data_IF_254393185497
#
_entry.id   IF_254393185497
#
_cell.length_a   1.000
_cell.length_b   1.000
_cell.length_c   1.000
_cell.angle_alpha   90.00
_cell.angle_beta   90.00
_cell.angle_gamma   90.00
#
_symmetry.space_group_name_H-M   'P 1'
#
loop_
_entity.id
_entity.type
_entity.pdbx_description
1 polymer ?
#
# COMPACT_ATOMS: atom_id res chain seq x y z
N UNK A 1 -4.56 6.89 -0.80
CA UNK A 1 -4.30 7.79 -1.43
C UNK A 1 -3.64 7.23 -2.46
N UNK A 2 -4.39 6.76 -3.90
CA UNK A 2 -3.15 5.88 -5.19
C UNK A 2 -2.62 7.03 -5.17
N UNK A 3 -1.49 6.20 -6.06
CA UNK A 3 0.27 6.97 -6.88
C UNK A 3 0.51 6.68 -7.73
N UNK A 4 1.03 7.39 -8.53
CA UNK A 4 1.46 6.43 -10.03
C UNK A 4 3.25 5.87 -9.57
N UNK A 5 3.43 5.28 -10.66
CA UNK A 5 4.91 4.26 -9.60
C UNK A 5 5.95 5.57 -9.54
N UNK A 6 5.94 6.80 -10.45
CA UNK A 6 7.15 7.55 -10.64
C UNK A 6 6.45 8.28 -9.00
N UNK A 7 4.89 8.47 -8.46
CA UNK A 7 5.03 9.36 -7.48
C UNK A 7 5.57 8.71 -5.85
N UNK A 8 5.08 7.03 -5.91
CA UNK A 8 5.87 6.65 -5.47
C UNK A 8 7.53 6.41 -5.05
N UNK A 9 8.10 6.53 -5.97
CA UNK A 9 9.84 6.33 -6.81
C UNK A 9 10.24 7.77 -5.36
N UNK A 10 9.39 8.80 -5.98
CA UNK A 10 10.06 10.37 -4.92
C UNK A 10 9.47 9.95 -4.19
N UNK A 11 8.14 9.55 -3.62
CA UNK A 11 8.19 9.45 -1.66
C UNK A 11 8.96 8.55 -1.45
N UNK A 12 9.51 7.38 -1.95
CA UNK A 12 10.79 6.66 -1.50
C UNK A 12 11.84 7.04 -1.01
N UNK A 13 12.11 8.29 -1.84
CA UNK A 13 13.77 8.90 -2.02
C UNK A 13 13.66 10.10 -1.12
N UNK A 14 12.48 10.82 -0.52
CA UNK A 14 12.86 11.02 0.70
C UNK A 14 12.56 10.60 1.50
N UNK A 15 11.47 9.72 1.91
CA UNK A 15 12.05 8.64 3.07
C UNK A 15 13.39 8.00 3.22
N UNK A 16 14.34 7.71 1.92
CA UNK A 16 15.48 7.93 2.47
C UNK A 16 16.50 8.80 3.17
N UNK A 17 16.31 9.83 2.17
CA UNK A 17 16.80 11.10 2.93
C UNK A 17 16.59 11.37 4.41
N UNK A 18 15.45 11.23 4.71
CA UNK A 18 15.40 11.43 6.81
C UNK A 18 15.34 10.44 7.07
N UNK A 19 15.72 8.97 6.63
CA UNK A 19 16.11 7.70 7.51
C UNK A 19 16.84 6.81 7.40
N UNK A 20 17.42 7.37 5.97
CA UNK A 20 18.41 6.19 5.82
C UNK A 20 18.22 5.17 4.94
N UNK A 21 18.58 4.65 3.63
CA UNK A 21 18.50 3.74 2.96
C UNK A 21 18.28 2.59 3.65
N UNK A 22 18.70 1.92 5.00
CA UNK A 22 19.03 0.84 5.72
C UNK A 22 17.95 0.79 6.88
N UNK A 23 17.27 1.84 6.62
CA UNK A 23 15.83 1.85 7.83
C UNK A 23 14.69 1.01 7.27
N UNK A 24 14.11 0.20 8.51
CA UNK A 24 13.21 -0.83 7.81
C UNK A 24 11.69 -0.13 7.55
N UNK A 25 11.05 -0.98 6.75
CA UNK A 25 9.71 -0.30 5.86
C UNK A 25 9.01 -1.73 6.04
N UNK A 26 7.82 -1.46 6.31
CA UNK A 26 6.54 -2.47 5.71
C UNK A 26 6.14 -1.68 4.51
N UNK A 27 5.78 -2.50 3.90
CA UNK A 27 5.08 -1.76 2.09
C UNK A 27 3.95 -2.80 1.36
N UNK A 28 2.97 -2.33 0.99
CA UNK A 28 1.92 -3.42 0.36
C UNK A 28 1.97 -2.50 -0.83
N UNK A 29 2.46 -3.51 -1.91
CA UNK A 29 2.11 -2.40 -3.71
C UNK A 29 1.24 -3.18 -3.85
N UNK A 30 -0.10 -3.05 -4.23
CA UNK A 30 -0.77 -3.53 -5.31
C UNK A 30 -0.34 -2.47 -7.00
N UNK A 31 -0.77 -3.64 -8.16
CA UNK A 31 -0.81 -2.94 -9.48
C UNK A 31 -1.79 -3.54 -10.31
N UNK A 32 -2.08 -2.93 -11.30
CA UNK A 32 -3.03 -3.78 -12.72
C UNK A 32 -2.58 -5.26 -12.02
N UNK A 33 -1.30 -5.72 -12.20
CA UNK A 33 -0.83 -6.88 -12.55
C UNK A 33 -1.66 -8.08 -11.15
N UNK A 34 -1.98 -6.92 -10.17
CA UNK A 34 -2.79 -8.25 -8.99
C UNK A 34 -3.96 -7.92 -9.36
N UNK A 35 -4.61 -7.46 -10.19
CA UNK A 35 -6.32 -7.27 -10.71
C UNK A 35 -6.32 -8.55 -11.76
N UNK A 36 -5.49 -8.72 -12.15
CA UNK A 36 -4.90 -9.68 -13.75
C UNK A 36 -4.66 -10.49 -13.27
N UNK A 37 -4.38 -11.05 -11.86
CA UNK A 37 -4.29 -12.26 -11.33
C UNK A 37 -5.39 -12.52 -10.22
N UNK A 38 -6.29 -11.81 -10.10
CA UNK A 38 -7.17 -12.36 -9.72
C UNK A 38 -8.11 -13.64 -10.08
N UNK A 39 -8.20 -14.81 -10.15
CA UNK A 39 -8.92 -16.04 -10.53
C UNK A 39 -9.56 -15.98 -11.02
N UNK A 40 -11.13 -15.32 -10.11
CA UNK A 40 -12.48 -15.12 -10.77
C UNK A 40 -12.48 -13.85 -11.22
N UNK A 41 -11.93 -12.79 -11.72
CA UNK A 41 -12.03 -12.17 -12.76
C UNK A 41 -12.29 -12.54 -14.01
N UNK A 42 -12.88 -12.21 -14.99
CA UNK A 42 -13.30 -12.44 -15.78
C UNK A 42 -12.42 -11.58 -16.77
N UNK A 43 -12.82 -11.26 -18.41
CA UNK A 43 -11.38 -10.77 -19.21
C UNK A 43 -11.54 -8.95 -18.55
N UNK A 44 -10.17 -8.97 -18.23
CA UNK A 44 -9.96 -7.40 -17.25
C UNK A 44 -9.03 -6.54 -18.08
N UNK A 45 -9.62 -5.85 -18.63
CA UNK A 45 -8.76 -4.87 -19.83
C UNK A 45 -7.75 -3.83 -18.79
N UNK A 46 -6.67 -3.08 -19.32
CA UNK A 46 -6.15 -2.62 -18.71
C UNK A 46 -6.89 -1.04 -17.74
N UNK A 47 -8.08 -0.30 -18.63
CA UNK A 47 -8.34 0.37 -18.25
C UNK A 47 -9.63 -0.18 -16.98
N UNK A 48 -10.21 -1.06 -16.46
CA UNK A 48 -10.73 -1.51 -15.84
C UNK A 48 -9.43 -2.01 -14.92
N UNK A 49 -8.74 -2.55 -14.52
CA UNK A 49 -7.34 -2.44 -14.03
C UNK A 49 -7.41 -1.15 -12.75
N UNK A 50 -6.95 -0.33 -13.95
CA UNK A 50 -6.39 0.51 -13.49
C UNK A 50 -7.16 1.80 -12.90
N UNK A 51 -8.99 1.10 -12.93
CA UNK A 51 -9.75 1.99 -12.30
C UNK A 51 -10.19 0.90 -10.96
N UNK A 52 -10.18 -0.60 -11.00
CA UNK A 52 -10.16 -1.15 -9.52
C UNK A 52 -8.75 -0.38 -8.52
N UNK A 53 -7.49 0.04 -9.56
CA UNK A 53 -6.52 0.75 -8.20
C UNK A 53 -7.00 2.03 -7.60
N UNK A 54 -7.36 2.31 -8.91
CA UNK A 54 -8.19 3.99 -8.29
C UNK A 54 -8.90 3.62 -7.06
N UNK A 55 -9.58 2.83 -6.90
CA UNK A 55 -11.07 2.74 -5.86
C UNK A 55 -10.46 1.96 -5.19
N UNK A 56 -9.58 1.09 -4.79
CA UNK A 56 -8.66 1.28 -3.21
C UNK A 56 -8.85 1.96 -2.38
N UNK A 57 -8.72 3.77 -2.79
CA UNK A 57 -8.60 4.36 -2.01
C UNK A 57 -9.79 4.57 -1.14
N UNK A 58 -10.73 3.88 -1.35
CA UNK A 58 -12.52 3.84 -0.55
C UNK A 58 -12.77 3.24 0.32
N UNK A 59 -11.75 2.35 0.83
CA UNK A 59 -11.56 1.23 1.89
C UNK A 59 -10.97 1.60 2.90
N UNK A 60 -11.25 2.93 3.72
CA UNK A 60 -10.44 3.40 4.42
C UNK A 60 -10.47 1.69 5.90
N UNK A 61 -11.24 0.85 5.95
CA UNK A 61 -10.66 -0.14 6.75
C UNK A 61 -9.77 -0.80 6.55
N UNK A 62 -8.59 -0.64 5.82
CA UNK A 62 -7.42 -1.17 5.09
C UNK A 62 -6.49 -0.33 5.95
N UNK A 63 -6.65 0.95 6.56
CA UNK A 63 -5.33 1.56 7.13
C UNK A 63 -5.94 1.51 8.86
N UNK A 64 -7.19 1.63 8.85
CA UNK A 64 -7.96 1.06 10.28
C UNK A 64 -7.34 0.18 10.50
N UNK A 65 -6.93 -1.31 10.02
CA UNK A 65 -6.38 -2.36 10.44
C UNK A 65 -5.01 -2.46 10.44
N UNK A 66 -4.18 -1.47 9.73
CA UNK A 66 -3.01 -1.60 9.88
C UNK A 66 -2.78 -0.62 11.00
N UNK A 67 -3.36 0.62 11.56
CA UNK A 67 -2.73 1.32 13.04
C UNK A 67 -3.43 0.19 13.79
N UNK A 68 -4.40 -0.47 13.60
CA UNK A 68 -4.70 -1.78 14.63
C UNK A 68 -3.57 -2.60 15.32
N UNK A 69 -2.79 -2.50 14.40
CA UNK A 69 -1.74 -3.74 14.40
C UNK A 69 -0.36 -2.70 14.95
N UNK A 70 -0.41 -1.56 14.31
CA UNK A 70 0.63 -0.72 15.19
C UNK A 70 0.55 -0.75 16.84
N UNK A 71 -1.28 -0.60 17.12
CA UNK A 71 -0.87 -0.36 18.42
C UNK A 71 -0.96 -1.56 19.22
N UNK A 72 -1.41 -2.42 18.83
CA UNK A 72 -0.98 -3.92 19.66
C UNK A 72 0.66 -4.35 19.78
N UNK A 73 1.26 -4.11 18.99
CA UNK A 73 2.44 -4.34 18.54
C UNK A 73 3.30 -3.44 19.63
N UNK A 74 2.90 -2.24 20.01
CA UNK A 74 2.85 -1.18 21.02
C UNK A 74 2.80 -1.77 22.71
N UNK A 75 1.60 -2.13 22.66
CA UNK A 75 1.41 -2.37 23.70
C UNK A 75 2.06 -3.89 24.08
N UNK A 76 1.83 -4.89 23.26
CA UNK A 76 2.99 -6.20 23.23
C UNK A 76 4.70 -5.06 23.85
N UNK A 77 5.02 -4.52 23.53
CA UNK A 77 6.30 -3.80 23.94
C UNK A 77 6.41 -3.34 24.97
N UNK A 78 5.62 -2.71 25.61
CA UNK A 78 4.74 -2.25 26.90
C UNK A 78 5.38 -0.65 26.63
N UNK A 79 5.26 -0.03 25.65
CA UNK A 79 5.37 1.39 25.21
C UNK A 79 4.04 2.06 25.29
N UNK A 80 2.70 1.65 25.07
CA UNK A 80 1.65 2.00 25.29
C UNK A 80 1.05 1.71 26.66
#
# INVERSE_FOLDING_TARGET
MTRTLAELRQAVEQLIQRQGENAPVAAWIYTKDDVFDYPEGGEVTDDVANKVIESLDQYDHIYTEIFDCIDEELRQMKVL
#
